data_IF_868005043006
#
_entry.id   IF_868005043006
#
_cell.length_a   1.000
_cell.length_b   1.000
_cell.length_c   1.000
_cell.angle_alpha   90.00
_cell.angle_beta   90.00
_cell.angle_gamma   90.00
#
_symmetry.space_group_name_H-M   'P 1'
#
loop_
_entity.id
_entity.type
_entity.pdbx_description
1 polymer ?
#
# COMPACT_ATOMS: atom_id res chain seq x y z
N UNK A 1 -5.73 4.51 14.64
CA UNK A 1 -6.00 4.18 13.50
C UNK A 1 -7.03 5.31 12.69
N UNK A 2 -8.00 6.10 13.61
CA UNK A 2 -9.33 6.78 13.97
C UNK A 2 -8.54 8.09 13.65
N UNK A 3 -7.33 8.55 14.30
CA UNK A 3 -6.38 9.90 14.24
C UNK A 3 -6.17 9.80 12.36
N UNK A 4 -5.48 9.11 12.43
CA UNK A 4 -4.84 8.92 10.61
C UNK A 4 -5.81 8.93 9.90
N UNK A 5 -6.91 8.52 9.87
CA UNK A 5 -7.93 8.57 8.81
C UNK A 5 -8.71 9.99 9.04
N UNK A 6 -8.54 10.92 9.99
CA UNK A 6 -9.12 12.18 10.25
C UNK A 6 -8.20 12.73 9.86
N UNK A 7 -6.70 13.09 9.86
CA UNK A 7 -5.89 13.87 8.99
C UNK A 7 -6.03 13.77 7.66
N UNK A 8 -6.31 12.71 6.93
CA UNK A 8 -6.53 12.21 5.72
C UNK A 8 -8.07 12.77 4.94
N UNK A 9 -8.55 12.93 5.91
CA UNK A 9 -9.73 14.00 5.47
C UNK A 9 -9.36 14.93 5.40
N UNK A 10 -8.99 15.54 6.67
CA UNK A 10 -8.31 17.18 6.99
C UNK A 10 -7.61 17.70 5.80
N UNK A 11 -6.65 16.77 5.20
CA UNK A 11 -5.45 17.43 4.06
C UNK A 11 -6.10 16.82 2.69
N UNK A 12 -7.55 16.32 2.54
CA UNK A 12 -8.15 16.29 1.21
C UNK A 12 -7.63 15.13 0.87
N UNK A 13 -6.72 14.12 1.13
CA UNK A 13 -5.59 13.09 0.61
C UNK A 13 -6.91 12.01 -0.07
N UNK A 14 -5.90 11.36 -0.86
CA UNK A 14 -6.86 10.56 -1.62
C UNK A 14 -6.20 9.12 -1.13
N UNK A 15 -5.30 9.05 -0.95
CA UNK A 15 -4.60 7.66 0.17
C UNK A 15 -3.36 8.14 0.93
N UNK A 16 -3.13 7.48 1.22
CA UNK A 16 -1.95 6.99 2.10
C UNK A 16 -0.49 6.21 1.40
N UNK A 17 0.98 6.62 1.46
CA UNK A 17 1.70 6.15 1.40
C UNK A 17 2.57 5.43 2.47
N UNK A 18 3.21 4.43 2.37
CA UNK A 18 4.05 3.86 3.53
C UNK A 18 5.23 2.97 3.43
N UNK A 19 6.07 2.66 3.99
CA UNK A 19 7.10 1.35 4.17
C UNK A 19 6.83 0.71 4.65
N UNK A 20 7.47 -0.40 4.32
CA UNK A 20 6.75 -1.85 4.70
C UNK A 20 7.17 -2.36 5.84
N UNK A 21 6.21 -1.59 7.08
CA UNK A 21 6.11 -1.84 7.94
C UNK A 21 6.08 -3.74 8.69
N UNK A 22 6.25 -4.19 9.55
CA UNK A 22 6.00 -5.39 9.93
C UNK A 22 4.32 -5.60 10.19
N UNK A 23 4.17 -4.88 11.23
CA UNK A 23 3.00 -4.50 11.78
C UNK A 23 1.37 -4.38 10.81
N UNK A 24 2.06 -3.77 9.40
CA UNK A 24 1.42 -3.69 8.78
C UNK A 24 0.21 -4.92 8.12
N UNK A 25 -0.94 -4.98 8.27
CA UNK A 25 -1.75 -6.01 7.99
C UNK A 25 -2.77 -5.26 6.81
N UNK A 26 -3.45 -6.56 6.47
CA UNK A 26 -4.51 -6.35 5.67
C UNK A 26 -5.84 -5.50 5.82
N UNK A 27 -5.99 -5.85 7.62
CA UNK A 27 -6.98 -4.96 8.31
C UNK A 27 -6.84 -3.78 8.29
N UNK A 28 -5.77 -2.94 8.41
CA UNK A 28 -5.58 -1.54 8.05
C UNK A 28 -5.50 -1.26 6.91
N UNK A 29 -4.91 -1.79 5.98
CA UNK A 29 -5.26 -1.20 4.09
C UNK A 29 -7.34 -1.44 4.14
N UNK A 30 -7.98 -3.13 4.86
CA UNK A 30 -9.57 -2.65 4.52
C UNK A 30 -10.43 -1.37 4.90
N UNK A 31 -9.53 -1.16 6.47
CA UNK A 31 -10.36 0.09 6.80
C UNK A 31 -9.86 1.56 5.83
N UNK A 32 -8.58 1.74 5.80
CA UNK A 32 -8.50 2.65 4.66
C UNK A 32 -9.45 2.41 3.40
N UNK A 33 -9.14 1.16 2.80
CA UNK A 33 -10.27 1.32 1.60
C UNK A 33 -12.11 1.54 1.72
N UNK A 34 -12.36 1.02 2.81
CA UNK A 34 -14.15 1.26 3.82
C UNK A 34 -14.59 2.81 3.89
N UNK A 35 -13.03 3.09 3.99
CA UNK A 35 -13.00 4.89 4.34
C UNK A 35 -12.43 5.76 3.05
N UNK A 36 -12.78 5.19 1.99
CA UNK A 36 -12.78 5.50 0.82
C UNK A 36 -10.94 6.05 0.15
N UNK A 37 -10.15 5.55 1.06
CA UNK A 37 -8.51 6.30 0.45
C UNK A 37 -7.79 4.98 0.19
N UNK A 38 -6.86 5.16 -0.68
CA UNK A 38 -6.04 4.06 -1.36
C UNK A 38 -5.00 4.14 -0.29
N UNK A 39 -4.38 3.01 -0.53
CA UNK A 39 -2.79 2.97 0.17
C UNK A 39 -1.81 2.62 -0.87
N UNK A 40 -0.49 2.73 -0.55
CA UNK A 40 0.48 2.72 -1.46
C UNK A 40 1.49 2.30 -1.05
N UNK A 41 2.82 1.33 -1.31
CA UNK A 41 3.89 1.18 -0.32
C UNK A 41 5.44 1.49 -0.95
N UNK A 42 6.01 1.79 -0.33
CA UNK A 42 7.66 2.33 -1.21
C UNK A 42 8.12 1.48 -0.01
N UNK A 43 9.49 1.14 -0.71
CA UNK A 43 10.23 0.79 -1.89
C UNK A 43 10.33 -0.50 -1.62
N UNK A 44 9.70 -1.07 -2.49
CA UNK A 44 9.58 -2.42 -2.70
C UNK A 44 10.39 -3.21 -3.84
N UNK A 45 11.25 -3.84 -3.59
CA UNK A 45 12.04 -4.80 -4.28
C UNK A 45 11.93 -6.25 -4.42
N UNK A 46 11.93 -6.42 -3.50
CA UNK A 46 11.36 -7.81 -3.25
C UNK A 46 10.00 -8.37 -3.91
N UNK A 47 9.93 -9.07 -4.94
CA UNK A 47 8.69 -9.68 -5.83
C UNK A 47 7.77 -10.65 -4.30
N UNK A 48 8.19 -11.19 -3.07
CA UNK A 48 6.95 -12.18 -2.15
C UNK A 48 6.80 -10.56 -1.58
N UNK A 49 7.36 -9.59 -1.27
CA UNK A 49 6.94 -8.74 -0.32
C UNK A 49 5.62 -8.15 -1.20
N UNK A 50 6.18 -7.66 -2.62
CA UNK A 50 5.30 -6.96 -3.34
C UNK A 50 3.57 -7.87 -3.40
N UNK A 51 4.00 -9.27 -4.00
CA UNK A 51 2.66 -9.54 -3.89
C UNK A 51 1.68 -9.33 -2.17
N UNK A 52 2.47 -9.92 -1.52
CA UNK A 52 1.75 -9.68 0.22
C UNK A 52 0.83 -8.21 0.07
N UNK A 53 1.93 -7.09 -0.41
CA UNK A 53 0.88 -5.85 -0.19
C UNK A 53 -0.27 -5.83 -1.44
N UNK A 54 0.03 -6.55 -2.36
CA UNK A 54 -0.92 -6.87 -3.52
C UNK A 54 -2.28 -7.45 -2.87
N UNK A 55 -2.05 -8.78 -1.95
CA UNK A 55 -3.13 -9.68 -1.62
C UNK A 55 -3.95 -9.04 -0.44
N UNK A 56 -3.00 -7.41 0.73
CA UNK A 56 -3.79 -6.79 1.43
C UNK A 56 -4.38 -5.69 0.58
N UNK A 57 -4.41 -5.50 -0.75
CA UNK A 57 -5.34 -4.73 -0.88
C UNK A 57 -4.62 -3.36 -1.37
N UNK A 58 -3.17 -3.43 -1.66
CA UNK A 58 -2.46 -1.68 -1.83
C UNK A 58 -2.74 -1.91 -3.40
N UNK A 59 -2.78 -0.34 -3.62
CA UNK A 59 -3.10 -0.16 -4.91
C UNK A 59 -1.94 0.65 -5.93
N UNK A 60 -0.65 0.91 -5.29
CA UNK A 60 0.50 0.51 -6.17
C UNK A 60 1.32 0.53 -5.31
N UNK A 61 3.31 0.30 -5.90
CA UNK A 61 4.36 -0.51 -5.49
C UNK A 61 5.09 0.41 -5.71
N UNK A 62 6.00 1.38 -5.51
CA UNK A 62 7.22 2.17 -6.01
C UNK A 62 8.18 1.22 -5.71
N UNK A 63 8.94 1.05 -6.40
CA UNK A 63 10.18 0.16 -6.44
C UNK A 63 11.42 0.95 -7.61
N UNK A 64 12.82 0.57 -7.43
CA UNK A 64 13.61 0.89 -7.78
C UNK A 64 13.80 -0.36 -9.48
N UNK A 65 13.04 -1.09 -9.62
CA UNK A 65 12.84 -1.89 -10.62
C UNK A 65 11.75 -2.51 -10.86
N UNK A 66 11.10 -1.57 -11.90
CA UNK A 66 9.42 -1.78 -12.16
C UNK A 66 9.37 -2.72 -13.27
N UNK A 67 10.51 -2.65 -14.14
CA UNK A 67 10.23 -3.48 -15.41
C UNK A 67 10.78 -5.18 -14.91
N UNK A 68 11.71 -5.12 -14.11
CA UNK A 68 11.90 -6.45 -13.22
C UNK A 68 10.51 -7.19 -12.86
N UNK A 69 10.21 -6.28 -11.63
CA UNK A 69 8.87 -6.68 -10.75
C UNK A 69 8.11 -6.74 -11.36
N UNK A 70 7.39 -6.17 -12.37
CA UNK A 70 6.45 -6.40 -13.52
C UNK A 70 5.94 -7.76 -13.63
N UNK A 71 7.62 -8.31 -14.42
CA UNK A 71 7.80 -9.39 -14.97
C UNK A 71 7.27 -10.85 -14.24
N UNK A 72 7.93 -10.34 -13.20
CA UNK A 72 7.77 -10.86 -11.68
C UNK A 72 6.32 -11.38 -11.41
N UNK A 73 5.59 -10.57 -11.29
CA UNK A 73 4.41 -10.08 -10.72
C UNK A 73 3.49 -10.52 -12.10
N UNK A 74 3.20 -10.41 -13.15
CA UNK A 74 2.60 -11.15 -14.33
C UNK A 74 2.64 -12.65 -14.29
N UNK A 75 3.59 -13.54 -13.81
CA UNK A 75 3.99 -15.13 -13.64
C UNK A 75 3.10 -15.41 -12.78
#
# INVERSE_FOLDING_TARGET
LPRLLGVLKTVKADGLGSSTHPDLHKKHLDALAKAGFQHHVWTVNDPAIARRFLEMGCRSITTDFPGRLRRTLEK
#
